data_IF_981623439942
#
_entry.id   IF_981623439942
#
_cell.length_a   1.000
_cell.length_b   1.000
_cell.length_c   1.000
_cell.angle_alpha   90.00
_cell.angle_beta   90.00
_cell.angle_gamma   90.00
#
_symmetry.space_group_name_H-M   'P 1'
#
loop_
_entity.id
_entity.type
_entity.pdbx_description
1 polymer ?
#
# COMPACT_ATOMS: atom_id res chain seq x y z
N UNK A 1 6.82 -11.02 7.92
CA UNK A 1 7.50 -9.36 7.35
C UNK A 1 6.99 -8.76 7.45
N UNK A 2 6.75 -7.47 7.78
CA UNK A 2 5.52 -6.63 7.99
C UNK A 2 6.28 -4.92 7.95
N UNK A 3 6.07 -3.90 6.91
CA UNK A 3 6.79 -3.01 6.56
C UNK A 3 6.36 -1.71 6.76
N UNK A 4 6.50 -0.82 7.76
CA UNK A 4 5.46 0.53 7.02
C UNK A 4 6.27 1.40 6.47
N UNK A 5 5.87 1.57 5.15
CA UNK A 5 6.44 2.54 4.00
C UNK A 5 5.77 3.59 3.58
N UNK A 6 6.86 4.65 3.62
CA UNK A 6 6.46 5.97 3.06
C UNK A 6 6.56 5.95 1.34
N UNK A 7 6.14 6.80 0.62
CA UNK A 7 6.59 6.63 -0.86
C UNK A 7 5.67 7.76 -1.51
N UNK A 8 5.99 8.00 -2.52
CA UNK A 8 5.54 9.34 -3.41
C UNK A 8 4.34 8.82 -3.79
N UNK A 9 3.18 8.95 -4.35
CA UNK A 9 1.78 8.92 -4.75
C UNK A 9 2.23 8.12 -6.42
N UNK A 10 3.23 8.45 -7.09
CA UNK A 10 3.05 8.67 -8.63
C UNK A 10 3.77 6.76 -8.62
N UNK A 11 4.56 6.38 -7.50
CA UNK A 11 5.06 5.11 -7.48
C UNK A 11 3.76 3.97 -7.35
N UNK A 12 3.45 2.92 -8.23
CA UNK A 12 2.64 1.83 -7.75
C UNK A 12 2.93 1.22 -6.54
N UNK A 13 1.92 0.61 -5.80
CA UNK A 13 2.03 -0.35 -4.51
C UNK A 13 3.16 -1.56 -5.09
N UNK A 14 2.84 -1.98 -6.59
CA UNK A 14 3.52 -3.45 -6.93
C UNK A 14 4.54 -2.75 -6.79
N UNK A 15 5.29 -1.72 -7.70
CA UNK A 15 6.48 -1.58 -8.04
C UNK A 15 7.38 -1.40 -6.11
N UNK A 16 6.54 -0.92 -5.66
CA UNK A 16 7.30 -0.89 -4.15
C UNK A 16 7.66 -2.03 -3.73
N UNK A 17 6.66 -2.77 -3.60
CA UNK A 17 6.92 -4.55 -3.06
C UNK A 17 8.18 -5.11 -3.73
N UNK A 18 8.08 -4.70 -5.15
CA UNK A 18 8.84 -5.38 -6.16
C UNK A 18 10.12 -5.18 -5.63
N UNK A 19 10.24 -3.81 -5.57
CA UNK A 19 11.75 -3.32 -5.20
C UNK A 19 12.37 -3.75 -3.76
N UNK A 20 11.26 -4.00 -2.70
CA UNK A 20 11.33 -4.15 -1.44
C UNK A 20 11.78 -6.10 -1.38
N UNK A 21 11.37 -6.55 -2.24
CA UNK A 21 11.55 -7.94 -1.80
C UNK A 21 12.84 -8.56 -2.63
N UNK A 22 13.01 -7.55 -4.09
CA UNK A 22 14.15 -7.84 -4.64
C UNK A 22 15.65 -7.51 -3.82
N UNK A 23 15.60 -6.14 -3.62
CA UNK A 23 16.80 -5.95 -2.63
C UNK A 23 16.96 -7.10 -1.30
N UNK A 24 16.27 -7.43 -0.40
CA UNK A 24 16.12 -7.77 0.65
C UNK A 24 16.61 -9.41 0.32
N UNK A 25 15.66 -9.93 -0.71
CA UNK A 25 16.23 -11.30 -1.59
C UNK A 25 17.73 -11.07 -1.94
N UNK A 26 17.94 -10.15 -2.37
CA UNK A 26 19.77 -10.07 -3.22
C UNK A 26 20.54 -10.19 -1.87
N UNK A 27 20.14 -9.05 -0.97
CA UNK A 27 20.79 -8.99 0.12
C UNK A 27 21.25 -10.01 1.41
N UNK A 28 20.25 -11.16 1.49
CA UNK A 28 20.16 -12.31 2.31
C UNK A 28 20.75 -13.43 1.43
N UNK A 29 20.72 -13.18 0.42
CA UNK A 29 21.54 -14.57 -0.57
C UNK A 29 22.96 -14.11 -0.64
N UNK A 30 22.98 -13.04 -0.65
CA UNK A 30 24.30 -12.42 -0.76
C UNK A 30 25.84 -13.09 0.97
N UNK A 31 24.88 -12.28 1.68
CA UNK A 31 25.74 -12.52 3.08
C UNK A 31 25.48 -13.87 3.69
N UNK A 32 24.08 -14.49 3.15
CA UNK A 32 23.71 -16.24 3.76
C UNK A 32 23.77 -16.92 2.71
N UNK A 33 24.62 -17.17 1.93
CA UNK A 33 24.17 -18.03 0.47
C UNK A 33 23.53 -19.94 0.97
N UNK A 34 23.97 -20.14 2.05
CA UNK A 34 23.56 -21.76 2.48
C UNK A 34 22.19 -21.38 2.20
N UNK A 35 21.22 -20.49 2.48
CA UNK A 35 19.90 -19.71 2.48
C UNK A 35 19.16 -20.42 1.41
N UNK A 36 19.54 -19.85 0.38
CA UNK A 36 19.71 -19.94 -1.50
C UNK A 36 19.41 -21.92 -1.57
N UNK A 37 20.52 -22.43 -1.01
CA UNK A 37 20.02 -23.92 -0.95
C UNK A 37 19.04 -24.53 -0.21
N UNK A 38 18.95 -24.12 0.70
CA UNK A 38 17.12 -24.30 1.14
C UNK A 38 16.21 -24.27 0.47
N UNK A 39 15.76 -22.80 0.32
CA UNK A 39 14.74 -22.13 -0.53
C UNK A 39 14.85 -22.55 -1.89
N UNK A 40 14.42 -23.61 -2.23
CA UNK A 40 13.95 -24.02 -3.97
C UNK A 40 14.34 -23.48 -4.91
N UNK A 41 15.80 -23.25 -4.81
CA UNK A 41 17.03 -22.39 -6.15
C UNK A 41 16.20 -20.96 -6.14
N UNK A 42 16.52 -19.98 -4.96
CA UNK A 42 16.38 -19.03 -4.41
C UNK A 42 15.59 -18.38 -4.61
N UNK A 43 14.07 -18.70 -4.22
CA UNK A 43 12.78 -18.08 -3.76
C UNK A 43 12.32 -17.74 -2.48
N UNK A 44 13.58 -16.44 -2.27
CA UNK A 44 13.13 -16.13 -0.40
C UNK A 44 11.69 -15.82 0.06
N UNK A 45 11.02 -14.92 -1.19
CA UNK A 45 9.55 -14.75 -0.83
C UNK A 45 8.78 -15.40 -2.19
N UNK A 46 7.58 -15.42 -1.05
CA UNK A 46 6.26 -15.84 -1.51
C UNK A 46 6.02 -14.92 -2.91
N UNK A 47 5.32 -15.16 -3.70
CA UNK A 47 4.88 -14.63 -5.13
C UNK A 47 3.78 -13.54 -4.88
N UNK A 48 2.86 -13.79 -4.17
CA UNK A 48 1.62 -12.88 -2.87
C UNK A 48 1.86 -11.88 -2.16
N UNK A 49 1.90 -10.60 -2.04
CA UNK A 49 1.62 -9.95 -0.56
C UNK A 49 0.11 -9.17 -0.38
N UNK A 50 0.47 -8.37 0.41
CA UNK A 50 -0.72 -7.61 1.44
C UNK A 50 -0.43 -6.39 1.65
N UNK A 51 -1.44 -5.40 0.76
CA UNK A 51 -0.96 -3.90 1.46
C UNK A 51 -2.11 -3.32 1.99
N UNK A 52 -1.98 -2.26 2.61
CA UNK A 52 -3.16 -1.21 3.22
C UNK A 52 -2.71 -0.17 3.27
N UNK A 53 -3.42 1.11 3.08
CA UNK A 53 -3.00 2.43 3.21
C UNK A 53 -3.07 2.63 4.92
N UNK A 54 -2.13 3.73 5.38
CA UNK A 54 -2.66 3.52 7.18
C UNK A 54 -2.23 5.57 6.73
N UNK A 55 -3.40 6.14 7.55
CA UNK A 55 -3.45 7.26 7.08
C UNK A 55 -3.96 7.79 8.89
N UNK A 56 -2.71 8.76 9.79
CA UNK A 56 -3.55 9.51 11.08
C UNK A 56 -4.85 10.90 10.81
N UNK A 57 -4.76 11.11 9.28
CA UNK A 57 -5.62 12.40 9.02
C UNK A 57 -6.49 12.40 7.88
N UNK A 58 -7.24 11.08 7.77
CA UNK A 58 -8.76 11.05 7.06
C UNK A 58 -9.94 11.49 7.80
N UNK A 59 -9.39 12.87 7.92
CA UNK A 59 -10.18 13.34 8.70
C UNK A 59 -11.45 14.57 7.78
N UNK A 60 -12.49 13.77 7.41
CA UNK A 60 -13.52 14.83 6.60
C UNK A 60 -13.46 16.13 6.51
N UNK A 61 -12.80 16.68 7.47
CA UNK A 61 -12.36 18.62 7.86
C UNK A 61 -11.25 18.17 6.45
N UNK A 62 -10.45 18.02 7.16
CA UNK A 62 -8.74 17.80 6.05
C UNK A 62 -9.55 17.85 4.70
N UNK A 63 -10.07 16.95 4.25
CA UNK A 63 -10.56 16.61 2.65
C UNK A 63 -11.57 17.68 2.53
N UNK A 64 -12.77 17.70 2.86
CA UNK A 64 -13.60 19.30 2.98
C UNK A 64 -12.86 20.49 2.52
N UNK A 65 -11.99 21.07 3.59
CA UNK A 65 -10.94 22.02 3.42
C UNK A 65 -10.14 22.11 2.34
N UNK A 66 -9.60 21.13 1.96
CA UNK A 66 -8.82 20.93 0.84
C UNK A 66 -9.65 21.23 -0.53
N UNK A 67 -11.05 20.34 -0.53
CA UNK A 67 -11.99 20.66 -1.58
C UNK A 67 -12.50 21.99 -2.01
N UNK A 68 -12.87 22.73 -0.81
CA UNK A 68 -13.17 23.90 -0.84
C UNK A 68 -11.80 25.01 -1.00
N UNK A 69 -11.12 24.92 -1.47
CA UNK A 69 -10.31 25.80 -1.63
C UNK A 69 -9.97 25.38 -3.00
N UNK A 70 -10.26 24.37 -3.69
CA UNK A 70 -9.55 24.13 -5.37
C UNK A 70 -10.78 25.10 -6.14
N UNK A 71 -11.25 26.06 -5.57
CA UNK A 71 -12.16 26.86 -6.43
C UNK A 71 -13.14 26.87 -7.72
N UNK A 72 -14.22 25.61 -7.03
CA UNK A 72 -15.66 25.50 -7.88
C UNK A 72 -16.15 24.87 -6.31
N UNK A 73 -17.69 25.64 -6.29
CA UNK A 73 -18.69 25.79 -5.44
C UNK A 73 -18.91 24.46 -5.03
N UNK A 74 -18.74 24.20 -4.19
CA UNK A 74 -19.42 23.00 -3.72
C UNK A 74 -20.45 22.15 -3.30
N UNK A 75 -20.54 21.29 -4.26
CA UNK A 75 -22.64 20.78 -4.23
C UNK A 75 -22.30 19.58 -3.78
N UNK A 76 -22.69 19.95 -2.56
CA UNK A 76 -23.07 18.53 -1.62
C UNK A 76 -24.37 17.54 -2.08
N UNK A 77 -23.74 16.79 -2.93
CA UNK A 77 -24.45 15.79 -3.64
C UNK A 77 -25.77 14.86 -2.91
N UNK A 78 -24.84 14.33 -1.89
CA UNK A 78 -25.63 13.36 -1.24
C UNK A 78 -25.05 13.41 0.40
N UNK A 79 -25.56 12.97 1.75
CA UNK A 79 -25.63 12.79 2.90
C UNK A 79 -26.44 11.99 3.52
N UNK A 80 -26.75 11.17 3.25
CA UNK A 80 -27.31 9.57 4.11
C UNK A 80 -25.99 8.63 3.84
N UNK A 81 -26.35 7.37 4.58
CA UNK A 81 -25.30 6.13 5.24
C UNK A 81 -25.43 5.40 4.16
N UNK A 82 -25.03 5.06 3.50
CA UNK A 82 -24.63 4.45 2.70
C UNK A 82 -25.19 2.79 2.88
N UNK A 83 -26.51 2.36 2.71
CA UNK A 83 -26.53 0.81 2.82
C UNK A 83 -26.10 0.30 1.72
N UNK A 84 -24.81 -0.86 2.90
CA UNK A 84 -24.50 -1.89 2.20
C UNK A 84 -25.52 -2.80 1.86
N UNK A 85 -25.53 -3.14 0.46
CA UNK A 85 -26.28 -4.01 0.24
C UNK A 85 -25.68 -5.46 0.69
N UNK A 86 -26.70 -5.72 2.04
CA UNK A 86 -27.14 -6.96 2.40
C UNK A 86 -28.00 -7.91 1.60
N UNK A 87 -27.24 -8.55 0.60
CA UNK A 87 -27.82 -9.64 -0.50
C UNK A 87 -26.85 -10.58 -0.57
N UNK A 88 -27.07 -11.69 0.08
CA UNK A 88 -26.64 -13.18 0.07
C UNK A 88 -26.49 -13.59 -1.86
#
# INVERSE_FOLDING_TARGET
MHFLVQSVPSLSISRIVTIIKSITAKAVFKDNPEVKKQLWGGNLWTSGYYANTVGQYGNEAVIKEYVQNQGKKYKRMYRGQLKLAEEF
#
